data_IF_418577845549
#
_entry.id   IF_418577845549
#
_cell.length_a   1.000
_cell.length_b   1.000
_cell.length_c   1.000
_cell.angle_alpha   90.00
_cell.angle_beta   90.00
_cell.angle_gamma   90.00
#
_symmetry.space_group_name_H-M   'P 1'
#
loop_
_entity.id
_entity.type
_entity.pdbx_description
1 polymer ?
#
# COMPACT_ATOMS: atom_id res chain seq x y z
N UNK A 1 -17.03 -31.02 -8.60
CA UNK A 1 -15.81 -31.26 -7.29
C UNK A 1 -14.63 -30.19 -6.84
N UNK A 2 -15.57 -29.78 -5.64
CA UNK A 2 -14.61 -28.68 -4.74
C UNK A 2 -13.26 -29.36 -4.68
N UNK A 3 -12.17 -28.33 -5.35
CA UNK A 3 -10.56 -28.50 -4.85
C UNK A 3 -10.64 -29.03 -3.58
N UNK A 4 -9.42 -29.49 -2.88
CA UNK A 4 -8.91 -29.77 -1.95
C UNK A 4 -8.90 -28.40 -1.05
N UNK A 5 -9.30 -28.57 0.23
CA UNK A 5 -8.97 -27.11 0.73
C UNK A 5 -7.30 -26.73 0.75
N UNK A 6 -6.21 -27.61 1.32
CA UNK A 6 -4.95 -27.74 1.48
C UNK A 6 -4.49 -26.71 0.10
N UNK A 7 -4.87 -28.08 -1.11
CA UNK A 7 -4.73 -27.36 -2.70
C UNK A 7 -5.06 -26.02 -2.95
N UNK A 8 -5.85 -25.67 -2.28
CA UNK A 8 -6.70 -24.02 -2.92
C UNK A 8 -5.62 -23.29 -2.14
N UNK A 9 -5.30 -23.48 -0.43
CA UNK A 9 -4.40 -22.09 -0.14
C UNK A 9 -3.28 -22.69 -0.63
N UNK A 10 -2.71 -23.79 -0.84
CA UNK A 10 -0.90 -24.19 -1.73
C UNK A 10 -0.95 -23.05 -3.09
N UNK A 11 -2.29 -23.00 -4.08
CA UNK A 11 -3.20 -22.39 -5.35
C UNK A 11 -2.71 -20.78 -4.82
N UNK A 12 -3.13 -20.36 -3.99
CA UNK A 12 -3.21 -18.42 -3.27
C UNK A 12 -2.25 -18.27 -2.97
N UNK A 13 -1.10 -19.20 -2.46
CA UNK A 13 0.45 -18.79 -1.99
C UNK A 13 1.19 -18.43 -3.45
N UNK A 14 1.17 -19.49 -4.15
CA UNK A 14 1.83 -19.67 -5.44
C UNK A 14 1.73 -18.31 -6.12
N UNK A 15 -0.20 -18.12 -6.58
CA UNK A 15 -0.04 -17.20 -6.74
C UNK A 15 0.26 -15.43 -6.39
N UNK A 16 0.64 -15.53 -5.46
CA UNK A 16 0.58 -14.20 -4.16
C UNK A 16 2.27 -14.17 -4.68
N UNK A 17 2.75 -15.07 -4.72
CA UNK A 17 4.32 -15.14 -4.76
C UNK A 17 4.81 -14.70 -6.60
N UNK A 18 4.23 -15.75 -7.54
CA UNK A 18 4.22 -14.49 -8.41
C UNK A 18 3.72 -13.11 -9.22
N UNK A 19 2.68 -12.60 -8.33
CA UNK A 19 2.37 -11.35 -8.51
C UNK A 19 3.02 -10.61 -7.60
N UNK A 20 3.99 -11.10 -6.74
CA UNK A 20 5.00 -10.05 -6.01
C UNK A 20 6.33 -10.33 -6.89
N UNK A 21 6.52 -10.98 -7.20
CA UNK A 21 7.88 -10.87 -8.55
C UNK A 21 7.69 -9.70 -9.79
N UNK A 22 6.27 -10.07 -10.44
CA UNK A 22 6.33 -9.37 -11.58
C UNK A 22 5.83 -8.12 -10.77
N UNK A 23 5.60 -8.00 -9.94
CA UNK A 23 5.36 -6.10 -9.49
C UNK A 23 6.76 -5.72 -9.41
N UNK A 24 7.67 -6.53 -8.61
CA UNK A 24 9.27 -5.86 -8.48
C UNK A 24 9.50 -6.16 -9.87
N UNK A 25 9.56 -6.49 -10.68
CA UNK A 25 10.18 -6.68 -12.05
C UNK A 25 9.41 -5.33 -12.62
N UNK A 26 8.51 -4.94 -12.46
CA UNK A 26 7.68 -3.63 -13.49
C UNK A 26 7.48 -2.44 -12.89
N UNK A 27 7.65 -2.60 -11.45
CA UNK A 27 6.93 -1.41 -10.67
C UNK A 27 7.79 -1.09 -9.89
N UNK A 28 9.10 -1.34 -10.03
CA UNK A 28 10.35 -0.78 -9.11
C UNK A 28 10.16 1.02 -8.99
N UNK A 29 10.75 1.25 -10.41
CA UNK A 29 10.55 2.92 -10.78
C UNK A 29 9.63 3.56 -10.25
N UNK A 30 8.37 3.40 -10.84
CA UNK A 30 6.49 3.77 -10.51
C UNK A 30 6.69 3.94 -9.12
N UNK A 31 6.95 2.92 -8.07
CA UNK A 31 6.77 2.93 -6.55
C UNK A 31 7.92 4.15 -6.04
N UNK A 32 9.57 4.33 -6.39
CA UNK A 32 10.36 5.26 -6.06
C UNK A 32 9.58 6.60 -6.39
N UNK A 33 8.99 6.61 -8.01
CA UNK A 33 8.23 8.26 -8.09
C UNK A 33 6.96 8.40 -7.64
N UNK A 34 6.32 7.74 -7.33
CA UNK A 34 5.01 8.15 -6.29
C UNK A 34 5.77 7.94 -5.40
N UNK A 35 6.72 7.88 -4.19
CA UNK A 35 7.05 8.29 -3.00
C UNK A 35 7.98 9.63 -3.25
N UNK A 36 8.82 10.05 -4.13
CA UNK A 36 9.07 11.03 -4.38
C UNK A 36 8.06 12.41 -4.30
N UNK A 37 7.03 12.01 -5.50
CA UNK A 37 5.75 12.99 -5.22
C UNK A 37 5.36 13.48 -4.20
N UNK A 38 4.92 12.21 -2.91
CA UNK A 38 4.33 12.35 -2.02
C UNK A 38 5.30 13.36 -1.15
N UNK A 39 6.64 12.55 -0.82
CA UNK A 39 7.69 13.47 -0.05
C UNK A 39 7.77 14.80 -0.72
N UNK A 40 7.78 15.47 -2.11
CA UNK A 40 7.62 16.86 -2.30
C UNK A 40 6.68 17.77 -1.72
N UNK A 41 5.38 16.76 -1.97
CA UNK A 41 3.99 17.08 -1.67
C UNK A 41 4.15 17.71 -0.67
N UNK A 42 4.41 16.95 0.66
CA UNK A 42 4.51 16.99 2.22
C UNK A 42 5.85 17.76 2.72
N UNK A 43 6.69 18.10 1.90
CA UNK A 43 7.75 19.40 2.40
C UNK A 43 7.41 20.72 2.04
N UNK A 44 6.10 20.86 1.03
CA UNK A 44 5.70 21.93 0.24
C UNK A 44 4.43 22.20 1.16
N UNK A 45 4.47 21.36 2.43
CA UNK A 45 3.52 21.93 3.41
C UNK A 45 1.64 21.45 2.87
N UNK A 46 1.97 20.17 1.64
CA UNK A 46 0.74 19.74 1.19
C UNK A 46 0.40 18.61 2.33
N UNK A 47 -0.18 17.98 1.56
CA UNK A 47 -1.26 16.53 2.07
C UNK A 47 -1.36 16.15 1.50
N UNK A 48 -1.62 14.02 2.00
CA UNK A 48 -1.85 13.22 0.90
C UNK A 48 -3.64 12.92 1.24
N UNK A 49 -4.22 12.91 0.24
CA UNK A 49 -5.44 12.18 0.43
C UNK A 49 -5.17 10.86 0.01
N UNK A 50 -5.40 9.73 0.61
CA UNK A 50 -6.08 8.33 0.27
C UNK A 50 -7.71 7.99 0.21
N UNK A 51 -7.67 7.15 -0.76
CA UNK A 51 -9.35 6.64 -0.82
C UNK A 51 -9.75 5.42 -1.62
N UNK A 52 -10.69 4.41 -1.34
CA UNK A 52 -10.93 3.32 -2.00
C UNK A 52 -12.44 2.73 -1.93
N UNK A 53 -12.56 1.65 -2.55
CA UNK A 53 -13.90 0.74 -2.00
C UNK A 53 -13.28 -0.42 -1.27
N UNK A 54 -14.34 -1.36 -0.19
CA UNK A 54 -13.93 -2.62 -0.25
C UNK A 54 -12.92 -2.83 0.59
N UNK A 55 -11.92 -3.83 0.17
CA UNK A 55 -10.80 -3.98 0.59
C UNK A 55 -9.54 -2.76 0.38
N UNK A 56 -9.63 -2.16 -0.52
CA UNK A 56 -9.30 -1.12 -0.82
C UNK A 56 -9.28 0.51 -0.04
N UNK A 57 -9.84 0.49 0.61
CA UNK A 57 -10.42 1.37 1.57
C UNK A 57 -9.91 1.14 2.69
N UNK A 58 -9.75 0.06 3.04
CA UNK A 58 -8.95 -0.34 4.53
C UNK A 58 -7.30 -0.21 4.07
N UNK A 59 -6.90 -0.26 3.26
CA UNK A 59 -5.83 0.01 2.62
C UNK A 59 -5.22 1.65 2.52
N UNK A 60 -6.40 2.54 2.17
CA UNK A 60 -6.41 4.08 2.56
C UNK A 60 -5.88 4.01 3.87
N UNK A 61 -7.17 3.98 4.60
CA UNK A 61 -7.07 3.87 6.13
C UNK A 61 -5.66 4.05 6.68
N UNK A 62 -4.79 2.54 6.11
CA UNK A 62 -3.61 2.29 6.80
C UNK A 62 -2.87 3.11 6.46
N UNK A 63 -2.70 3.00 5.12
CA UNK A 63 -1.54 3.98 4.71
C UNK A 63 -1.52 5.53 5.31
N UNK A 64 -2.92 5.75 5.68
CA UNK A 64 -3.49 7.43 6.07
C UNK A 64 -2.48 7.16 7.28
N UNK A 65 -2.72 6.38 8.27
CA UNK A 65 -2.69 5.99 9.54
C UNK A 65 -1.28 5.76 9.99
N UNK A 66 -0.19 5.74 9.17
CA UNK A 66 1.15 5.40 9.02
C UNK A 66 1.62 6.67 8.99
N UNK A 67 1.48 7.14 7.95
CA UNK A 67 1.65 9.03 7.95
C UNK A 67 1.29 9.31 8.85
N UNK A 68 -0.20 9.59 9.20
CA UNK A 68 -0.46 10.91 10.51
C UNK A 68 0.43 10.02 11.48
N UNK A 69 0.21 8.56 12.06
CA UNK A 69 0.99 8.43 13.14
C UNK A 69 2.57 8.11 12.79
N UNK A 70 2.86 6.80 12.76
CA UNK A 70 4.59 6.36 13.04
C UNK A 70 4.19 5.10 11.85
N UNK A 71 5.14 4.87 11.12
CA UNK A 71 5.88 3.39 10.57
C UNK A 71 6.90 2.68 11.38
N UNK A 72 8.16 3.17 10.55
CA UNK A 72 9.48 1.95 11.14
C UNK A 72 10.26 3.02 11.89
N UNK A 73 10.51 4.70 11.99
CA UNK A 73 11.19 5.46 12.58
C UNK A 73 9.92 6.62 13.57
N UNK A 74 10.31 6.59 14.22
CA UNK A 74 10.09 7.92 14.90
C UNK A 74 10.13 9.53 14.76
N UNK A 75 8.96 9.89 14.50
CA UNK A 75 9.21 11.32 13.63
C UNK A 75 7.58 11.91 13.91
N UNK A 76 7.40 13.25 13.78
CA UNK A 76 5.96 14.08 13.84
C UNK A 76 5.23 13.41 12.89
N UNK A 77 3.84 13.62 13.15
CA UNK A 77 3.03 13.11 12.03
C UNK A 77 3.17 13.90 10.66
N UNK A 78 2.80 13.29 9.70
CA UNK A 78 2.59 13.19 8.11
C UNK A 78 0.87 14.00 7.75
N UNK A 79 0.75 14.98 7.09
CA UNK A 79 -0.29 15.52 7.01
C UNK A 79 -1.07 14.35 5.89
N UNK A 80 -2.06 13.45 6.33
CA UNK A 80 -2.79 12.47 5.42
C UNK A 80 -4.24 12.28 6.11
N UNK A 81 -5.09 12.07 5.27
CA UNK A 81 -6.53 11.68 5.09
C UNK A 81 -6.78 10.71 4.30
N UNK A 82 -7.89 9.80 4.92
CA UNK A 82 -8.62 8.55 4.25
C UNK A 82 -9.63 9.48 4.15
N UNK A 83 -10.24 9.50 2.81
CA UNK A 83 -12.07 9.60 2.49
C UNK A 83 -12.64 8.27 2.28
N UNK A 84 -12.72 7.63 2.99
CA UNK A 84 -13.25 6.11 2.94
C UNK A 84 -14.63 6.21 3.80
#
# INVERSE_FOLDING_TARGET
>A
MTLDPLARIEQHFVASLEAKQRTLEHMGPRIVQAAECLIRCLRQGGKVLACGNGGSAADAQHFAAELVNRFEIERPGLAAIALT
#
